data_IF_203942853327
#
_entry.id   IF_203942853327
#
_cell.length_a   1.000
_cell.length_b   1.000
_cell.length_c   1.000
_cell.angle_alpha   90.00
_cell.angle_beta   90.00
_cell.angle_gamma   90.00
#
_symmetry.space_group_name_H-M   'P 1'
#
loop_
_entity.id
_entity.type
_entity.pdbx_description
1 polymer ?
#
# COMPACT_ATOMS: atom_id res chain seq x y z
N UNK A 1 -2.28 -0.13 8.06
CA UNK A 1 -2.53 -1.01 7.08
C UNK A 1 -2.29 -1.90 7.27
N UNK A 2 -2.75 -3.38 7.01
CA UNK A 2 -3.07 -4.79 7.36
C UNK A 2 -3.58 -5.15 5.79
N UNK A 3 -2.06 -6.20 5.53
CA UNK A 3 -2.15 -6.89 3.80
C UNK A 3 -1.77 -8.42 4.18
N UNK A 4 -2.85 -9.09 3.50
CA UNK A 4 -2.14 -10.54 3.38
C UNK A 4 -1.64 -10.79 2.15
N UNK A 5 -0.56 -11.58 1.76
CA UNK A 5 -0.26 -11.47 0.51
C UNK A 5 -0.10 -12.96 0.14
N UNK A 6 -0.05 -13.36 -0.90
CA UNK A 6 -0.60 -14.57 -1.61
C UNK A 6 0.34 -15.22 -2.60
N UNK A 7 1.35 -15.47 -2.45
CA UNK A 7 2.14 -16.13 -3.71
C UNK A 7 1.20 -17.33 -4.79
N UNK A 8 0.87 -17.34 -5.96
CA UNK A 8 0.10 -18.05 -6.39
C UNK A 8 1.08 -18.69 -7.52
N UNK A 9 2.21 -18.09 -7.50
CA UNK A 9 3.37 -18.75 -8.76
C UNK A 9 4.09 -19.78 -8.59
N UNK A 10 4.45 -20.31 -9.27
CA UNK A 10 5.20 -21.45 -8.94
C UNK A 10 7.01 -21.59 -8.72
N UNK A 11 7.32 -20.31 -8.35
CA UNK A 11 8.56 -19.49 -7.31
C UNK A 11 8.44 -18.87 -6.74
N UNK A 12 9.31 -18.63 -5.38
CA UNK A 12 9.45 -17.52 -4.54
C UNK A 12 9.41 -16.36 -5.29
N UNK A 13 9.13 -15.27 -4.46
CA UNK A 13 9.09 -13.85 -4.79
C UNK A 13 10.18 -13.58 -3.89
N UNK A 14 11.73 -13.18 -4.16
CA UNK A 14 12.89 -12.79 -3.62
C UNK A 14 12.95 -11.18 -2.65
N UNK A 15 12.06 -10.70 -3.13
CA UNK A 15 12.30 -8.79 -3.34
C UNK A 15 10.89 -8.40 -3.97
N UNK A 16 10.54 -7.16 -3.60
CA UNK A 16 9.95 -6.55 -3.95
C UNK A 16 9.14 -4.81 -3.55
N UNK A 17 8.64 -4.29 -3.36
CA UNK A 17 7.98 -3.01 -3.26
C UNK A 17 6.32 -3.11 -3.16
N UNK A 18 6.06 -2.81 -2.07
CA UNK A 18 4.32 -2.67 -1.91
C UNK A 18 4.34 -1.06 -2.08
N UNK A 19 3.19 -0.32 -2.69
CA UNK A 19 3.08 0.93 -2.72
C UNK A 19 1.60 0.96 -2.41
N UNK A 20 1.34 2.11 -1.37
CA UNK A 20 0.30 2.06 -0.97
C UNK A 20 0.00 3.94 -1.01
N UNK A 21 -1.21 3.68 -2.20
CA UNK A 21 -2.24 5.11 -2.03
C UNK A 21 -2.80 6.11 -1.26
N UNK A 22 -2.74 6.49 -0.80
CA UNK A 22 -3.73 7.95 -0.33
C UNK A 22 -4.29 8.77 -0.62
N UNK A 23 -5.40 8.80 -1.06
CA UNK A 23 -6.15 9.61 -1.66
C UNK A 23 -6.82 10.61 -0.97
N UNK A 24 -6.34 12.34 -0.71
CA UNK A 24 -6.94 12.97 0.16
C UNK A 24 -8.58 14.07 -0.92
N UNK A 25 -9.42 13.72 0.27
CA UNK A 25 -10.77 13.30 -0.36
C UNK A 25 -11.25 15.01 0.37
N UNK A 26 -12.17 15.68 -0.39
CA UNK A 26 -12.71 16.85 0.15
C UNK A 26 -14.52 16.50 0.33
N UNK A 27 -15.10 17.75 0.80
CA UNK A 27 -16.16 17.25 1.62
C UNK A 27 -17.91 16.64 0.69
N UNK A 28 -17.02 16.86 -0.30
CA UNK A 28 -17.99 16.76 -1.82
C UNK A 28 -17.54 15.51 -2.30
N UNK A 29 -16.54 14.50 -1.82
CA UNK A 29 -16.03 13.07 -2.22
C UNK A 29 -15.11 13.49 -3.09
N UNK A 30 -14.48 14.73 -3.50
CA UNK A 30 -13.60 14.74 -4.78
C UNK A 30 -12.46 14.98 -4.60
N UNK A 31 -11.27 13.86 -5.49
CA UNK A 31 -9.91 13.39 -5.36
C UNK A 31 -9.51 14.32 -5.08
N UNK A 32 -8.26 15.53 -4.26
CA UNK A 32 -7.96 16.57 -4.64
C UNK A 32 -5.93 16.07 -5.24
N UNK A 33 -5.73 14.81 -4.44
CA UNK A 33 -4.59 14.69 -4.10
C UNK A 33 -4.17 12.89 -3.76
N UNK A 34 -3.46 12.60 -4.82
CA UNK A 34 -2.95 10.89 -4.43
C UNK A 34 -1.66 10.85 -4.24
N UNK A 35 -1.32 10.47 -2.55
CA UNK A 35 0.19 10.60 -2.07
C UNK A 35 0.48 8.88 -1.91
N UNK A 36 1.58 8.63 -2.12
CA UNK A 36 2.23 7.34 -2.26
C UNK A 36 3.19 7.10 -1.39
N UNK A 37 2.93 5.57 -0.45
CA UNK A 37 3.89 5.42 0.47
C UNK A 37 4.55 4.07 -0.06
N UNK A 38 5.71 4.12 0.01
CA UNK A 38 6.16 2.69 -1.00
C UNK A 38 7.01 2.08 0.43
N UNK A 39 7.01 0.99 0.72
CA UNK A 39 7.39 0.46 1.46
C UNK A 39 8.27 -1.43 0.84
N UNK A 40 9.22 -1.93 1.95
CA UNK A 40 9.65 -3.40 1.37
C UNK A 40 8.57 -4.06 1.37
N UNK A 41 8.09 -5.30 0.35
CA UNK A 41 7.67 -6.21 0.89
C UNK A 41 8.24 -7.43 1.38
N UNK A 42 7.56 -7.97 2.71
CA UNK A 42 7.99 -8.97 3.25
C UNK A 42 8.25 -10.57 3.03
N UNK A 43 9.42 -9.62 1.65
CA UNK A 43 10.02 -11.33 1.02
C UNK A 43 10.84 -11.98 1.66
N UNK A 44 11.57 -13.29 1.75
CA UNK A 44 11.27 -13.61 0.39
C UNK A 44 9.62 -14.39 0.66
N UNK A 45 8.37 -14.53 -0.26
CA UNK A 45 7.34 -15.54 -0.27
C UNK A 45 7.50 -16.60 -0.82
N UNK A 46 7.45 -17.60 -0.31
CA UNK A 46 7.93 -19.02 -1.50
C UNK A 46 6.42 -19.41 -2.14
N UNK A 47 6.92 -19.69 -3.12
CA UNK A 47 5.56 -20.28 -4.00
C UNK A 47 4.35 -21.13 -3.14
N UNK A 48 3.07 -20.94 -3.62
CA UNK A 48 2.25 -21.19 -2.87
C UNK A 48 2.14 -20.96 -1.61
N UNK A 49 3.03 -19.91 -0.88
CA UNK A 49 3.27 -19.37 0.69
C UNK A 49 1.94 -18.04 0.87
N UNK A 50 1.69 -17.56 2.06
CA UNK A 50 0.66 -16.26 2.41
C UNK A 50 1.96 -15.85 3.29
N UNK A 51 1.95 -14.17 3.34
CA UNK A 51 2.30 -13.96 3.98
C UNK A 51 1.45 -12.47 4.75
N UNK A 52 1.76 -12.10 6.10
CA UNK A 52 0.77 -11.16 6.56
C UNK A 52 1.95 -10.07 7.06
N UNK A 53 1.63 -8.29 6.72
CA UNK A 53 2.61 -7.73 7.43
C UNK A 53 1.30 -6.23 7.79
N UNK A 54 1.79 -5.19 8.61
CA UNK A 54 1.05 -4.35 9.13
C UNK A 54 2.01 -2.92 9.27
N UNK A 55 1.62 -2.12 8.03
CA UNK A 55 2.12 -1.24 8.02
C UNK A 55 1.75 0.14 8.62
N UNK A 56 2.48 0.82 9.54
CA UNK A 56 1.54 2.76 9.56
C UNK A 56 1.88 3.45 8.63
N UNK A 57 0.93 3.89 7.24
CA UNK A 57 1.02 4.64 6.82
C UNK A 57 1.19 6.38 6.96
N UNK A 58 1.75 7.01 7.31
CA UNK A 58 1.82 8.20 7.33
C UNK A 58 1.06 9.08 6.03
N UNK A 59 0.77 10.25 6.64
CA UNK A 59 0.46 11.31 5.45
C UNK A 59 0.98 12.76 6.47
N UNK A 60 1.37 13.59 6.45
CA UNK A 60 1.49 14.75 6.75
C UNK A 60 0.51 15.88 7.40
N UNK A 61 0.19 16.18 8.20
CA UNK A 61 -0.93 16.74 8.43
C UNK A 61 -1.09 17.97 7.28
N UNK A 62 -0.16 18.87 7.15
CA UNK A 62 -0.61 20.16 6.25
C UNK A 62 -0.94 19.52 4.72
N UNK A 63 -0.62 18.23 4.26
CA UNK A 63 -0.81 17.47 3.17
C UNK A 63 -2.98 17.60 3.35
N UNK A 64 -3.58 17.46 4.50
CA UNK A 64 -4.74 17.26 4.35
C UNK A 64 -5.26 18.66 4.90
N UNK A 65 -6.02 19.48 3.86
CA UNK A 65 -6.53 20.87 4.21
C UNK A 65 -7.88 20.51 5.43
N UNK A 66 -8.15 21.69 6.12
CA UNK A 66 -9.34 21.84 6.79
C UNK A 66 -10.69 20.94 6.21
N UNK A 67 -11.52 20.09 7.10
CA UNK A 67 -12.52 19.75 6.24
C UNK A 67 -12.05 18.81 5.29
N UNK A 68 -11.24 18.07 4.33
CA UNK A 68 -10.69 17.51 4.24
C UNK A 68 -11.00 15.96 4.95
N UNK A 69 -10.58 14.73 4.74
CA UNK A 69 -9.96 13.59 4.94
C UNK A 69 -9.06 12.72 4.16
N UNK A 70 -8.61 11.56 4.59
CA UNK A 70 -7.53 10.47 3.68
C UNK A 70 -8.65 9.24 3.56
N UNK A 71 -8.22 8.96 2.47
CA UNK A 71 -8.42 7.47 2.28
C UNK A 71 -7.36 6.47 1.52
N UNK A 72 -6.70 5.37 2.49
CA UNK A 72 -5.78 4.41 1.67
C UNK A 72 -6.75 3.53 0.87
N UNK A 73 -6.68 3.11 -0.13
CA UNK A 73 -7.30 2.49 -0.34
C UNK A 73 -6.87 1.48 -1.90
N UNK A 74 -5.70 2.05 -2.54
CA UNK A 74 -4.82 1.31 -3.92
C UNK A 74 -3.56 0.72 -3.08
N UNK A 75 -3.70 -0.62 -2.93
CA UNK A 75 -2.37 -1.24 -3.20
C UNK A 75 -1.89 -1.69 -4.37
N UNK A 76 -0.60 -1.58 -4.51
CA UNK A 76 0.35 -1.91 -6.05
C UNK A 76 1.40 -2.60 -5.20
N UNK A 77 1.87 -3.81 -5.81
CA UNK A 77 2.91 -4.84 -5.46
C UNK A 77 4.16 -4.54 -7.15
N UNK A 78 5.35 -4.52 -6.98
CA UNK A 78 5.79 -4.60 -8.22
C UNK A 78 7.10 -5.50 -7.05
N UNK A 79 7.50 -6.42 -7.90
CA UNK A 79 8.13 -7.86 -7.44
C UNK A 79 8.93 -8.38 -8.65
N UNK A 80 10.21 -9.59 -8.06
CA UNK A 80 11.45 -10.05 -8.49
C UNK A 80 11.40 -11.68 -7.76
N UNK A 81 11.26 -12.45 -9.07
CA UNK A 81 11.29 -14.00 -8.32
C UNK A 81 12.49 -14.21 -7.81
#
# INVERSE_FOLDING_TARGET
>A
MKVEFRNTGGSAVASGTVTFSTHVIDLLGIDWATLKSEEELPAPIGAGQKKEKTWTVCVDDWRVPLGMHIETKDVSVTWKP
#
